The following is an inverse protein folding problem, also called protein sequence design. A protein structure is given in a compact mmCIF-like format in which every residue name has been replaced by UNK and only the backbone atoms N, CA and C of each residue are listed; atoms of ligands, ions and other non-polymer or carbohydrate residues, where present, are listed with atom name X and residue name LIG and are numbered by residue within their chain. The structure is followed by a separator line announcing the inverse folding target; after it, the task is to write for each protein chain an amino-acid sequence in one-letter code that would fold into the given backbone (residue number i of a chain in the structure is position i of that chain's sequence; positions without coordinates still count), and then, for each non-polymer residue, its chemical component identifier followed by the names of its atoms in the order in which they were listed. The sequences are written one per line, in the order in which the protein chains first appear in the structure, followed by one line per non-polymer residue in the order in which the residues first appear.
data_IF_240655800414
#
_entry.id   IF_240655800414
#
_cell.length_a   1.000
_cell.length_b   1.000
_cell.length_c   1.000
_cell.angle_alpha   90.00
_cell.angle_beta   90.00
_cell.angle_gamma   90.00
#
_symmetry.space_group_name_H-M   'P 1'
#
loop_
_entity.id
_entity.type
_entity.pdbx_description
1 polymer ?
#
# COMPACT_ATOMS: atom_id res chain seq x y z
N UNK A 1 3.39 -7.28 6.66
CA UNK A 1 2.69 -5.84 6.59
C UNK A 1 3.42 -5.04 7.73
N UNK A 2 3.98 -3.91 6.91
CA UNK A 2 3.89 -2.61 7.96
C UNK A 2 3.11 -2.14 8.61
N UNK A 3 2.78 -1.95 9.54
CA UNK A 3 1.63 -1.07 10.70
C UNK A 3 2.24 -0.20 11.37
N UNK A 4 1.55 1.46 11.62
CA UNK A 4 2.07 1.30 12.91
C UNK A 4 1.49 1.22 14.27
N UNK A 5 2.40 1.26 15.20
CA UNK A 5 2.06 0.92 16.66
C UNK A 5 1.35 2.55 17.37
N UNK A 6 0.53 1.05 17.89
CA UNK A 6 -0.16 2.84 18.74
C UNK A 6 -0.36 2.41 20.27
N UNK A 7 -0.34 3.62 21.22
CA UNK A 7 -0.44 3.90 22.84
C UNK A 7 -1.89 4.54 23.03
N UNK A 8 -2.75 4.41 23.37
CA UNK A 8 -3.57 4.98 24.06
C UNK A 8 -2.88 5.93 25.23
N UNK A 9 -3.41 7.20 25.43
CA UNK A 9 -2.67 8.10 26.60
C UNK A 9 -4.21 8.96 27.09
N UNK A 10 -4.14 9.18 28.24
CA UNK A 10 -4.46 10.20 29.05
C UNK A 10 -4.20 11.33 28.80
N UNK A 11 -4.69 12.46 28.11
CA UNK A 11 -4.20 13.35 28.15
C UNK A 11 -5.22 14.88 28.89
N UNK A 12 -4.24 15.75 29.44
CA UNK A 12 -4.94 16.97 30.50
C UNK A 12 -3.90 17.85 29.68
N UNK A 13 -4.86 18.96 29.85
CA UNK A 13 -4.18 20.34 28.82
C UNK A 13 -4.41 21.38 30.44
N UNK A 14 -3.68 22.02 31.15
CA UNK A 14 -3.72 22.97 32.19
C UNK A 14 -4.32 22.47 33.41
N UNK A 15 -4.38 21.06 33.48
CA UNK A 15 -4.89 20.30 34.58
C UNK A 15 -6.19 19.62 34.32
N UNK A 16 -6.74 20.35 33.36
CA UNK A 16 -8.23 19.40 32.89
C UNK A 16 -8.32 18.28 32.00
N UNK A 17 -8.86 17.68 32.11
CA UNK A 17 -8.93 16.13 31.71
C UNK A 17 -9.64 16.90 29.65
N UNK A 18 -8.73 16.33 28.94
CA UNK A 18 -9.26 16.44 27.49
C UNK A 18 -9.53 15.45 26.88
N UNK A 19 -8.83 14.23 27.05
CA UNK A 19 -9.60 13.06 26.28
C UNK A 19 -8.83 11.97 26.54
N UNK A 20 -8.91 11.02 25.49
CA UNK A 20 -7.89 10.09 25.15
C UNK A 20 -7.35 9.91 23.98
N UNK A 21 -6.27 10.25 23.76
CA UNK A 21 -5.52 10.26 22.44
C UNK A 21 -4.41 9.18 22.02
N UNK A 22 -4.32 8.72 21.03
CA UNK A 22 -3.48 7.69 20.83
C UNK A 22 -1.98 8.49 20.24
N UNK A 23 -0.84 8.46 20.88
CA UNK A 23 0.59 8.11 20.90
C UNK A 23 0.70 7.33 19.59
N UNK A 24 1.08 7.63 18.35
CA UNK A 24 1.37 6.76 17.20
C UNK A 24 2.90 6.64 15.94
N UNK A 25 3.53 5.79 16.05
CA UNK A 25 4.57 5.83 15.08
C UNK A 25 4.11 6.81 13.78
N UNK A 26 5.45 7.08 13.86
CA UNK A 26 4.97 8.21 12.52
C UNK A 26 6.22 7.29 10.89
N UNK A 27 5.05 6.49 10.38
CA UNK A 27 5.51 5.73 9.39
C UNK A 27 6.78 7.02 8.20
N UNK A 28 7.54 7.09 8.09
CA UNK A 28 8.58 7.80 7.38
C UNK A 28 10.14 6.74 7.87
N UNK A 29 11.18 7.56 7.45
CA UNK A 29 12.23 7.30 6.81
C UNK A 29 13.18 6.31 8.73
N UNK A 30 12.92 7.14 9.71
CA UNK A 30 13.48 6.72 11.23
C UNK A 30 12.34 5.10 11.27
N UNK A 31 11.34 5.06 10.87
CA UNK A 31 10.60 3.98 11.25
C UNK A 31 11.02 2.90 10.35
N UNK A 32 11.16 2.89 9.22
CA UNK A 32 11.67 1.98 8.91
C UNK A 32 13.11 1.80 9.32
N UNK A 33 14.15 2.53 9.86
CA UNK A 33 15.65 2.16 10.15
C UNK A 33 15.23 1.09 11.55
N UNK A 34 14.07 1.63 12.43
CA UNK A 34 13.99 1.06 13.96
C UNK A 34 13.26 -0.13 14.32
N UNK A 35 12.74 -0.82 12.54
CA UNK A 35 12.07 -1.87 12.67
C UNK A 35 12.84 -2.89 11.31
N UNK A 36 13.65 -2.23 10.73
CA UNK A 36 14.88 -2.45 9.79
C UNK A 36 15.91 -2.37 9.92
N UNK A 37 16.93 -2.96 11.50
CA UNK A 37 17.90 -2.37 11.29
C UNK A 37 19.01 -2.50 10.35
N UNK A 38 18.88 -3.05 9.55
CA UNK A 38 20.17 -2.95 8.33
C UNK A 38 19.69 -1.87 6.96
N UNK A 39 18.86 -1.45 7.12
CA UNK A 39 18.74 0.05 6.29
C UNK A 39 18.50 0.88 7.44
N UNK A 40 19.44 1.75 6.64
CA UNK A 40 19.82 3.28 6.84
C UNK A 40 18.56 4.00 6.15
N UNK A 41 18.24 5.13 7.11
CA UNK A 41 17.19 5.92 6.93
C UNK A 41 17.30 6.93 5.92
N UNK A 42 18.99 7.25 5.51
CA UNK A 42 19.37 7.99 4.74
C UNK A 42 19.19 7.47 2.97
N UNK A 43 18.77 5.79 3.05
CA UNK A 43 18.87 5.04 1.91
C UNK A 43 17.62 4.44 1.57
N UNK A 44 16.84 5.09 1.80
CA UNK A 44 15.34 4.49 1.67
C UNK A 44 14.45 5.72 0.43
N UNK A 45 13.44 4.90 -0.35
CA UNK A 45 12.43 5.86 -1.09
C UNK A 45 11.36 5.34 -0.38
N UNK A 46 10.86 6.68 -0.24
CA UNK A 46 9.25 6.11 0.49
C UNK A 46 8.04 6.78 -0.56
N UNK A 47 7.05 6.25 -1.09
CA UNK A 47 6.24 7.17 -1.67
C UNK A 47 4.84 6.89 -1.02
N UNK A 48 4.45 7.98 -1.01
CA UNK A 48 3.19 8.34 -1.10
C UNK A 48 1.85 8.38 -2.34
N UNK A 49 0.81 7.69 -2.24
CA UNK A 49 -0.36 7.79 -3.34
C UNK A 49 -1.52 8.23 -2.57
N UNK A 50 -2.24 9.71 -3.70
CA UNK A 50 -3.34 10.18 -3.16
C UNK A 50 -3.50 10.73 -5.08
N UNK A 51 -4.97 11.10 -5.17
CA UNK A 51 -5.40 11.67 -6.10
C UNK A 51 -4.93 11.35 -7.07
N UNK A 52 -3.76 11.88 -8.12
CA UNK A 52 -3.48 11.77 -9.40
C UNK A 52 -2.03 11.05 -9.45
N UNK A 53 -1.70 10.43 -8.51
CA UNK A 53 -0.39 9.18 -8.80
C UNK A 53 0.18 9.34 -6.92
N UNK A 54 1.39 9.37 -7.49
CA UNK A 54 2.59 8.46 -6.39
C UNK A 54 3.31 10.09 -6.38
N UNK A 55 3.65 10.08 -5.36
CA UNK A 55 4.66 11.21 -4.81
C UNK A 55 5.82 10.62 -3.78
N UNK A 56 6.91 11.48 -4.29
CA UNK A 56 8.22 10.95 -3.11
C UNK A 56 8.12 11.70 -2.10
N UNK A 57 7.94 10.92 -0.60
CA UNK A 57 8.29 11.61 0.83
C UNK A 57 9.83 11.80 1.20
N UNK A 58 10.44 10.40 0.64
CA UNK A 58 11.72 10.75 0.69
C UNK A 58 12.15 9.67 -0.68
N UNK A 59 13.41 9.54 -1.05
CA UNK A 59 14.16 9.50 -2.11
C UNK A 59 13.54 9.96 -3.21
N UNK A 60 13.43 9.24 -4.09
CA UNK A 60 12.87 9.20 -5.65
C UNK A 60 11.73 8.41 -6.55
N UNK A 61 11.76 8.74 -7.00
CA UNK A 61 10.36 7.91 -8.09
C UNK A 61 11.22 7.06 -9.05
N UNK A 62 12.46 7.11 -9.14
CA UNK A 62 12.93 6.46 -10.57
C UNK A 62 12.44 4.96 -10.51
N UNK A 63 12.72 4.23 -9.22
CA UNK A 63 12.86 2.97 -9.44
C UNK A 63 11.45 2.29 -9.67
N UNK A 64 10.29 3.14 -9.03
CA UNK A 64 9.10 2.80 -8.83
C UNK A 64 8.62 2.97 -10.42
N UNK A 65 9.28 4.65 -10.97
CA UNK A 65 8.64 4.29 -12.46
C UNK A 65 9.19 3.30 -13.42
N UNK A 66 9.98 3.31 -13.67
CA UNK A 66 11.06 2.18 -14.24
C UNK A 66 9.85 1.18 -13.86
N UNK A 67 9.69 0.26 -13.05
CA UNK A 67 8.95 -0.70 -12.46
C UNK A 67 7.39 -0.55 -12.83
N UNK A 68 6.67 0.54 -12.86
CA UNK A 68 5.65 0.40 -13.53
C UNK A 68 5.61 0.61 -15.13
N UNK A 69 6.38 1.43 -15.27
CA UNK A 69 6.34 1.48 -16.79
C UNK A 69 6.95 0.08 -17.78
N UNK A 70 7.42 -0.69 -16.76
CA UNK A 70 8.07 -2.61 -16.83
C UNK A 70 6.66 -3.28 -17.10
N UNK A 71 5.49 -3.12 -15.73
CA UNK A 71 4.62 -3.51 -15.66
C UNK A 71 3.29 -3.46 -16.87
N UNK A 72 3.45 -1.87 -17.23
CA UNK A 72 2.62 -1.81 -18.42
C UNK A 72 2.93 -1.93 -20.14
N UNK A 73 3.90 -2.18 -20.20
CA UNK A 73 4.34 -2.74 -21.51
C UNK A 73 4.85 -3.84 -21.44
N UNK A 74 4.40 -4.93 -20.55
CA UNK A 74 5.05 -5.80 -21.18
C UNK A 74 3.69 -6.92 -20.00
N UNK A 75 3.56 -8.25 -20.98
CA UNK A 75 2.57 -9.30 -20.26
C UNK A 75 3.14 -9.89 -19.67
N UNK A 76 2.52 -9.87 -18.40
CA UNK A 76 2.88 -10.59 -17.28
C UNK A 76 1.95 -11.85 -16.87
N UNK A 77 1.48 -12.27 -18.22
CA UNK A 77 1.17 -13.74 -18.52
C UNK A 77 2.32 -14.54 -18.79
N UNK A 78 3.35 -13.93 -19.24
CA UNK A 78 4.99 -14.68 -19.08
C UNK A 78 5.22 -14.75 -17.93
N UNK A 79 5.55 -15.70 -17.67
CA UNK A 79 6.74 -15.91 -16.30
C UNK A 79 7.71 -15.33 -15.86
N UNK A 80 8.46 -15.70 -17.02
CA UNK A 80 9.80 -14.34 -16.86
C UNK A 80 9.47 -12.98 -16.39
N UNK A 81 8.63 -12.37 -17.33
CA UNK A 81 7.91 -10.88 -16.93
C UNK A 81 7.30 -10.83 -15.88
N UNK A 82 6.67 -11.97 -15.09
CA UNK A 82 6.73 -11.75 -13.77
C UNK A 82 7.44 -11.77 -12.67
N UNK A 83 8.34 -12.62 -13.19
CA UNK A 83 9.39 -12.85 -12.33
C UNK A 83 10.56 -11.81 -11.96
N UNK A 84 10.27 -10.70 -13.07
CA UNK A 84 11.11 -9.72 -13.02
C UNK A 84 10.64 -8.32 -12.41
N UNK A 85 9.07 -8.38 -12.08
CA UNK A 85 8.60 -7.37 -11.40
C UNK A 85 8.55 -7.90 -9.83
N UNK A 86 8.15 -9.68 -9.73
CA UNK A 86 8.16 -10.19 -8.13
C UNK A 86 9.45 -10.19 -7.96
N UNK A 87 10.88 -9.96 -7.80
CA UNK A 87 12.20 -9.65 -7.52
C UNK A 87 12.22 -8.12 -7.25
N UNK A 88 11.45 -7.12 -7.60
CA UNK A 88 11.37 -5.73 -6.82
C UNK A 88 10.52 -5.57 -6.11
N UNK A 89 9.96 -6.70 -5.50
CA UNK A 89 8.42 -6.18 -4.58
C UNK A 89 8.59 -7.60 -4.04
N UNK A 90 8.21 -7.28 -2.77
CA UNK A 90 7.84 -8.40 -1.60
C UNK A 90 6.48 -8.84 -1.37
N UNK A 91 6.42 -9.86 -2.56
CA UNK A 91 5.33 -10.02 -3.01
C UNK A 91 4.11 -10.50 -2.05
N UNK A 92 4.81 -11.33 -1.13
CA UNK A 92 4.10 -12.12 0.09
C UNK A 92 3.31 -10.31 0.82
N UNK A 93 4.41 -9.92 1.16
CA UNK A 93 3.72 -8.67 2.10
C UNK A 93 2.43 -7.76 1.35
N UNK A 94 3.05 -7.76 -0.54
CA UNK A 94 1.79 -6.91 -1.04
C UNK A 94 0.80 -7.69 -1.15
N UNK A 95 0.20 -9.37 -0.88
CA UNK A 95 -0.87 -9.78 -0.93
C UNK A 95 -0.98 -9.82 0.23
N UNK A 96 -0.60 -9.45 1.66
CA UNK A 96 -1.05 -9.33 2.59
C UNK A 96 -1.83 -8.08 2.29
N UNK A 97 -1.06 -6.99 1.89
CA UNK A 97 -1.92 -5.73 1.78
C UNK A 97 -3.23 -5.67 1.26
N UNK A 98 -2.90 -6.25 0.04
CA UNK A 98 -4.12 -5.95 -0.25
C UNK A 98 -5.67 -6.53 -0.44
N UNK A 99 -5.28 -7.81 0.82
CA UNK A 99 -6.11 -8.69 1.49
C UNK A 99 -7.09 -8.02 2.38
N UNK A 100 -5.59 -6.99 3.65
CA UNK A 100 -6.23 -6.25 4.80
C UNK A 100 -7.09 -5.11 3.86
N UNK A 101 -6.86 -4.44 2.62
CA UNK A 101 -7.51 -3.31 2.21
C UNK A 101 -8.91 -3.77 1.54
N UNK A 102 -8.99 -4.76 1.19
CA UNK A 102 -9.94 -5.52 0.05
C UNK A 102 -10.75 -5.98 1.37
N UNK A 103 -10.73 -6.92 1.84
CA UNK A 103 -11.53 -7.13 2.66
C UNK A 103 -12.32 -6.29 3.79
N UNK A 104 -11.31 -4.87 4.58
CA UNK A 104 -12.05 -4.30 5.18
C UNK A 104 -12.62 -3.53 4.28
N UNK A 105 -12.76 -3.84 2.73
CA UNK A 105 -13.66 -2.78 2.15
C UNK A 105 -13.14 -1.18 2.33
N UNK A 106 -11.92 -0.58 2.59
CA UNK A 106 -11.46 0.61 2.68
C UNK A 106 -11.97 1.44 1.66
N UNK A 107 -12.89 2.42 1.91
CA UNK A 107 -13.38 3.02 0.61
C UNK A 107 -12.57 4.21 0.13
N UNK A 108 -11.59 4.56 0.97
CA UNK A 108 -10.90 5.51 0.54
C UNK A 108 -9.45 5.15 -0.54
N UNK A 109 -9.09 3.67 -0.29
CA UNK A 109 -8.31 3.31 -1.38
C UNK A 109 -8.47 2.29 -2.39
N UNK A 110 -7.91 2.42 -3.46
CA UNK A 110 -6.81 2.22 -3.41
C UNK A 110 -6.47 3.80 -4.21
N UNK A 111 -7.27 4.49 -4.81
CA UNK A 111 -6.68 6.20 -4.98
C UNK A 111 -6.29 7.31 -4.19
N UNK A 112 -5.78 6.50 -2.91
CA UNK A 112 -5.77 7.52 -1.73
C UNK A 112 -5.00 6.17 -0.32
N UNK A 113 -4.67 6.93 -0.13
CA UNK A 113 -3.87 5.94 1.33
C UNK A 113 -2.77 4.78 0.99
N UNK A 114 -2.75 5.14 -0.70
CA UNK A 114 -1.51 4.34 -0.65
C UNK A 114 0.20 4.67 -0.11
N UNK A 115 0.66 3.73 0.94
CA UNK A 115 2.18 4.12 1.11
C UNK A 115 3.20 3.15 0.95
N UNK A 116 4.30 3.29 0.43
CA UNK A 116 5.18 2.40 0.28
C UNK A 116 6.97 2.62 0.43
N UNK A 117 7.73 2.00 0.66
CA UNK A 117 9.14 2.20 0.62
C UNK A 117 9.86 0.96 0.41
N UNK A 118 11.08 1.43 -0.37
CA UNK A 118 12.24 0.37 -0.86
C UNK A 118 13.29 0.55 0.25
N UNK A 119 14.26 0.42 0.00
CA UNK A 119 15.68 0.38 0.52
C UNK A 119 16.55 0.56 -0.88
N UNK A 120 17.81 1.35 -0.73
CA UNK A 120 17.96 1.53 -2.18
C UNK A 120 19.52 1.00 -2.29
N UNK A 121 19.77 -0.12 -0.90
CA UNK A 121 20.75 -0.77 -1.32
C UNK A 121 20.49 -2.33 -1.73
N UNK A 122 21.43 -2.76 -2.58
CA UNK A 122 21.28 -3.54 -3.68
C UNK A 122 20.70 -4.56 -3.00
N UNK A 123 19.41 -5.19 -3.63
CA UNK A 123 18.05 -6.04 -3.21
C UNK A 123 17.44 -5.79 -2.60
N UNK A 124 17.12 -4.73 -2.35
CA UNK A 124 15.60 -4.01 -1.91
C UNK A 124 14.35 -3.66 -2.35
N UNK A 125 13.85 -4.55 -2.13
CA UNK A 125 12.64 -4.72 -2.52
C UNK A 125 11.53 -3.59 -2.17
N UNK A 126 10.45 -3.32 -3.23
CA UNK A 126 9.28 -2.40 -2.16
C UNK A 126 8.13 -2.93 -1.38
N UNK A 127 7.80 -2.64 -0.53
CA UNK A 127 7.03 -2.95 0.75
C UNK A 127 6.23 -1.84 0.96
N UNK A 128 5.02 -2.08 1.64
CA UNK A 128 3.46 -1.73 1.74
C UNK A 128 3.39 -0.99 3.08
N UNK A 129 2.93 -0.08 3.44
CA UNK A 129 2.69 0.25 4.74
C UNK A 129 0.98 0.18 5.04
N UNK A 130 0.53 0.05 5.39
CA UNK A 130 -0.96 -0.15 6.14
C UNK A 130 -1.50 1.04 7.12
N UNK A 131 -1.74 1.73 6.62
CA UNK A 131 -2.46 2.98 7.07
C UNK A 131 -3.45 3.61 6.88
N UNK A 132 -4.28 4.58 8.22
CA UNK A 132 -5.50 5.15 7.37
C UNK A 132 -6.84 4.41 7.12
N UNK A 133 -6.83 3.07 7.53
CA UNK A 133 -7.95 2.25 7.53
C UNK A 133 -9.47 2.96 7.83
N UNK A 134 -9.80 3.96 8.24
CA UNK A 134 -11.08 4.58 8.87
C UNK A 134 -12.04 4.35 8.14
N UNK A 135 -12.10 4.10 7.46
CA UNK A 135 -13.14 4.51 5.91
C UNK A 135 -13.42 3.03 5.36
N UNK A 136 -13.25 1.58 7.01
CA UNK A 136 -13.18 0.44 6.39
C UNK A 136 -14.67 0.17 7.17
N UNK A 137 -15.23 -1.33 6.81
CA UNK A 137 -15.93 -1.58 6.93
C UNK A 137 -17.44 -1.00 6.89
N UNK A 138 -17.79 -0.42 5.88
CA UNK A 138 -19.29 0.61 5.90
C UNK A 138 -19.10 1.80 6.95
N UNK A 139 -18.65 2.44 7.39
CA UNK A 139 -18.41 2.93 8.41
C UNK A 139 -19.29 4.69 7.80
N UNK A 140 -19.79 4.77 6.48
CA UNK A 140 -20.11 5.81 6.56
C UNK A 140 -21.47 5.03 5.69
N UNK A 141 -22.01 3.94 5.96
CA UNK A 141 -22.99 3.39 5.59
C UNK A 141 -23.39 3.54 3.77
N UNK A 142 -22.31 3.64 3.40
CA UNK A 142 -22.25 3.96 1.83
C UNK A 142 -22.96 2.61 1.38
N UNK A 143 -23.51 2.77 -0.23
CA UNK A 143 -23.97 1.32 -0.69
C UNK A 143 -22.90 0.65 -1.69
N UNK A 144 -21.33 1.29 -1.29
CA UNK A 144 -20.42 0.66 -1.87
C UNK A 144 -19.98 -0.30 -0.73
N UNK A 145 -19.92 0.16 0.36
CA UNK A 145 -19.70 -0.81 1.49
C UNK A 145 -20.46 -2.31 2.11
N UNK A 146 -21.69 -2.39 1.52
CA UNK A 146 -22.65 -3.60 1.70
C UNK A 146 -21.88 -4.79 1.17
N UNK A 147 -22.47 -5.73 2.68
CA UNK A 147 -21.35 -6.93 1.93
C UNK A 147 -21.41 -7.89 0.54
N UNK A 148 -22.75 -7.25 -0.03
CA UNK A 148 -22.88 -7.59 -1.53
C UNK A 148 -21.63 -6.79 -2.29
N UNK A 149 -21.52 -5.86 -1.72
CA UNK A 149 -20.35 -5.01 -2.76
C UNK A 149 -18.82 -5.88 -2.92
N UNK A 150 -18.05 -5.98 -4.45
CA UNK A 150 -17.38 -6.82 -4.38
C UNK A 150 -16.21 -5.88 -5.02
N UNK A 151 -15.53 -5.42 -3.75
CA UNK A 151 -14.57 -4.78 -3.31
C UNK A 151 -13.22 -5.32 -4.85
N UNK A 152 -13.33 -6.69 -4.39
CA UNK A 152 -11.69 -7.05 -5.30
C UNK A 152 -12.19 -6.87 -6.89
N UNK A 153 -13.45 -6.83 -7.58
CA UNK A 153 -14.04 -6.28 -8.74
C UNK A 153 -14.10 -5.35 -9.44
N UNK A 154 -14.23 -4.35 -8.43
CA UNK A 154 -14.06 -2.76 -8.35
C UNK A 154 -12.47 -2.57 -8.85
N UNK A 155 -11.45 -3.36 -8.24
CA UNK A 155 -10.04 -3.11 -8.12
C UNK A 155 -9.64 -3.48 -9.20
N UNK A 156 -10.09 -4.18 -9.87
CA UNK A 156 -9.62 -5.09 -11.27
C UNK A 156 -10.44 -4.48 -12.56
N UNK A 157 -11.33 -3.11 -12.35
CA UNK A 157 -11.71 -2.56 -13.73
C UNK A 157 -10.62 -1.26 -13.92
N UNK A 158 -10.23 -1.15 -15.45
CA UNK A 158 -9.89 -0.28 -15.87
C UNK A 158 -9.60 1.08 -15.01
N UNK A 159 -10.43 1.58 -14.70
CA UNK A 159 -10.41 2.55 -13.85
C UNK A 159 -10.41 2.86 -12.51
N UNK A 160 -9.99 3.81 -11.76
CA UNK A 160 -9.68 3.36 -10.39
C UNK A 160 -11.08 4.49 -9.68
N UNK A 161 -11.31 4.35 -9.05
CA UNK A 161 -12.35 5.12 -7.82
C UNK A 161 -13.33 6.16 -8.87
N UNK A 162 -12.10 6.96 -9.10
CA UNK A 162 -12.02 8.59 -9.97
C UNK A 162 -11.88 8.67 -11.23
N UNK A 163 -11.99 7.52 -11.97
CA UNK A 163 -11.09 7.36 -12.96
C UNK A 163 -9.14 7.85 -13.32
N UNK A 164 -8.61 7.64 -12.08
CA UNK A 164 -7.44 7.20 -12.34
C UNK A 164 -7.12 6.08 -12.22
N UNK A 165 -6.04 5.96 -12.99
CA UNK A 165 -5.46 5.07 -14.09
C UNK A 165 -4.17 4.37 -13.24
N UNK A 166 -3.50 5.05 -11.88
CA UNK A 166 -2.40 4.42 -11.64
C UNK A 166 -2.49 3.59 -10.57
N UNK A 167 -3.67 3.58 -9.45
CA UNK A 167 -3.61 3.14 -8.05
C UNK A 167 -4.09 1.34 -8.50
N UNK A 168 -4.91 0.83 -9.37
CA UNK A 168 -4.67 -0.35 -9.61
C UNK A 168 -4.29 -1.18 -10.79
N UNK A 169 -3.19 -0.51 -11.72
CA UNK A 169 -2.10 -0.67 -12.96
C UNK A 169 -1.68 -2.41 -11.80
N UNK A 170 -0.97 -1.84 -10.62
CA UNK A 170 0.43 -2.95 -10.53
C UNK A 170 -1.01 -4.29 -10.17
N UNK A 171 -2.21 -4.57 -9.75
CA UNK A 171 -2.90 -5.13 -8.88
C UNK A 171 -3.62 -5.99 -10.34
N UNK A 172 -4.17 -5.20 -11.22
CA UNK A 172 -4.28 -5.85 -12.56
C UNK A 172 -3.88 -6.30 -13.35
N UNK A 173 -2.40 -6.28 -13.77
CA UNK A 173 -1.44 -7.05 -14.03
C UNK A 173 -0.64 -7.92 -13.57
N UNK A 174 -0.55 -7.86 -12.03
CA UNK A 174 0.02 -8.45 -11.20
C UNK A 174 -1.27 -10.23 -11.67
N UNK A 175 -2.30 -9.75 -11.20
CA UNK A 175 -3.35 -10.94 -11.42
C UNK A 175 -3.57 -11.76 -12.42
N UNK A 176 -3.00 -11.28 -13.75
CA UNK A 176 -2.81 -12.05 -14.86
C UNK A 176 -2.05 -13.16 -15.00
N UNK A 177 -1.07 -13.14 -13.60
CA UNK A 177 -0.03 -13.81 -13.36
C UNK A 177 -0.82 -15.24 -12.61
N UNK A 178 -0.63 -16.72 -13.51
CA UNK A 178 -0.99 -17.63 -12.78
C UNK A 178 -0.66 -18.04 -11.08
N UNK A 179 0.83 -17.82 -11.00
CA UNK A 179 1.39 -17.49 -9.85
C UNK A 179 0.75 -16.62 -8.33
N UNK A 180 0.75 -15.45 -8.95
CA UNK A 180 0.26 -14.89 -8.17
C UNK A 180 -1.21 -15.15 -8.08
N UNK A 181 -1.92 -15.11 -9.11
CA UNK A 181 -3.58 -15.58 -8.84
C UNK A 181 -3.64 -16.52 -7.49
N UNK A 182 -2.65 -17.63 -7.73
CA UNK A 182 -3.16 -18.54 -6.62
C UNK A 182 -2.37 -18.19 -5.51
N UNK A 183 -1.70 -17.70 -5.36
CA UNK A 183 -1.15 -17.25 -4.18
C UNK A 183 -2.31 -16.18 -3.09
N UNK A 184 -2.52 -15.13 -3.93
CA UNK A 184 -3.30 -14.42 -3.62
C UNK A 184 -4.75 -14.88 -3.22
N UNK A 185 -5.32 -16.29 -3.97
CA UNK A 185 -6.88 -16.47 -3.31
C UNK A 185 -6.49 -17.88 -2.38
N UNK A 186 -5.22 -17.94 -1.91
CA UNK A 186 -5.22 -18.99 -0.90
C UNK A 186 -4.61 -18.83 -0.08
#
# INVERSE_FOLDING_TARGET
IDIQAYQPAVVYLNGEYWGILNIREKLNEYYVESHYPHVDHDKVDILAGKGDGMTASEGDLTDYNSMMDFIQSHDLTDDDNYQKVAAQIDVDEYIEYLVSEIYGGNDDWPHNNVKMWKSKKNGGRWRWMLYDTDQSYNIWGRNEDTPSYDKLAKCLTEKGKNGDTWSNVMLRNMVKNTTFRNEFVN
#
